data_IF_246587442112
#
_entry.id   IF_246587442112
#
_cell.length_a   1.000
_cell.length_b   1.000
_cell.length_c   1.000
_cell.angle_alpha   90.00
_cell.angle_beta   90.00
_cell.angle_gamma   90.00
#
_symmetry.space_group_name_H-M   'P 1'
#
loop_
_entity.id
_entity.type
_entity.pdbx_description
1 polymer ?
#
# COMPACT_ATOMS: atom_id res chain seq x y z
N UNK A 1 -8.07 -31.67 -2.03
CA UNK A 1 -8.88 -29.82 -2.49
C UNK A 1 -7.63 -29.27 -2.08
N UNK A 2 -7.06 -28.56 -2.86
CA UNK A 2 -6.20 -27.30 -2.53
C UNK A 2 -6.74 -26.35 -2.34
N UNK A 3 -6.05 -26.14 -0.88
CA UNK A 3 -6.98 -25.25 -0.21
C UNK A 3 -7.10 -23.14 -0.61
N UNK A 4 -7.92 -23.19 -0.80
CA UNK A 4 -7.84 -21.73 -1.06
C UNK A 4 -7.23 -20.82 0.06
N UNK A 5 -5.76 -20.43 0.19
CA UNK A 5 -4.91 -19.17 0.10
C UNK A 5 -5.49 -18.21 0.36
N UNK A 6 -5.57 -17.44 1.29
CA UNK A 6 -5.81 -15.70 1.38
C UNK A 6 -4.71 -15.25 2.49
N UNK A 7 -4.16 -13.74 1.72
CA UNK A 7 -3.31 -13.37 2.13
C UNK A 7 -4.08 -12.11 2.28
N UNK A 8 -3.44 -10.97 3.10
CA UNK A 8 -3.97 -9.62 3.64
C UNK A 8 -2.59 -9.10 3.02
N UNK A 9 -2.81 -8.13 2.49
CA UNK A 9 -1.55 -6.74 2.33
C UNK A 9 -2.37 -5.01 2.74
N UNK A 10 -1.82 -5.19 3.95
CA UNK A 10 -2.39 -3.59 4.67
C UNK A 10 -1.31 -2.59 4.19
N UNK A 11 -2.10 -1.61 3.86
CA UNK A 11 -1.31 -0.40 3.67
C UNK A 11 -1.63 0.76 4.72
N UNK A 12 -1.03 1.82 5.85
CA UNK A 12 -1.26 2.06 6.54
C UNK A 12 -0.39 3.48 6.10
N UNK A 13 -1.12 5.08 6.20
CA UNK A 13 -0.70 6.10 5.46
C UNK A 13 -0.93 6.97 7.03
N UNK A 14 -0.15 7.82 7.62
CA UNK A 14 -0.22 8.53 8.50
C UNK A 14 -0.25 10.15 7.69
N UNK A 15 -0.90 10.72 8.18
CA UNK A 15 -1.14 12.32 7.63
C UNK A 15 -0.90 13.19 8.79
N UNK A 16 -1.17 14.48 8.49
CA UNK A 16 -0.23 15.12 9.14
C UNK A 16 -2.10 16.35 9.67
N UNK A 17 -1.82 17.57 10.09
CA UNK A 17 -3.37 18.40 10.07
C UNK A 17 -3.80 19.40 8.75
N UNK A 18 -3.03 19.10 7.67
CA UNK A 18 -2.80 19.31 6.49
C UNK A 18 -3.48 18.21 5.69
N UNK A 19 -3.15 17.31 6.38
CA UNK A 19 -4.04 15.91 5.30
C UNK A 19 -2.73 15.64 4.25
N UNK A 20 -1.20 15.94 4.41
CA UNK A 20 -0.31 15.71 3.89
C UNK A 20 -0.05 14.42 4.83
N UNK A 21 0.32 13.18 3.79
CA UNK A 21 1.73 11.68 4.18
C UNK A 21 2.80 12.14 4.79
N UNK A 22 3.11 11.90 5.77
CA UNK A 22 4.05 12.32 6.56
C UNK A 22 4.96 10.20 6.79
N UNK A 23 3.91 9.23 7.00
CA UNK A 23 4.89 7.81 7.03
C UNK A 23 3.83 7.22 6.24
N UNK A 24 4.81 6.33 5.79
CA UNK A 24 3.55 5.17 4.97
C UNK A 24 4.53 3.44 5.56
N UNK A 25 3.43 3.18 6.53
CA UNK A 25 3.90 1.33 6.59
C UNK A 25 3.00 0.62 6.09
N UNK A 26 3.37 -0.52 5.80
CA UNK A 26 2.86 -1.81 5.55
C UNK A 26 3.18 -3.05 5.98
N UNK A 27 1.99 -3.97 6.08
CA UNK A 27 2.08 -5.62 6.78
C UNK A 27 1.97 -6.39 5.39
N UNK A 28 2.62 -7.54 5.10
CA UNK A 28 2.34 -8.38 4.09
C UNK A 28 2.70 -10.19 4.70
N UNK A 29 2.09 -10.53 5.13
CA UNK A 29 1.56 -11.97 6.34
C UNK A 29 2.12 -12.58 5.64
N UNK A 30 2.05 -13.23 4.06
CA UNK A 30 2.70 -14.12 3.32
C UNK A 30 3.78 -14.46 3.27
N UNK A 31 4.56 -12.88 2.69
CA UNK A 31 5.88 -12.02 2.52
C UNK A 31 6.61 -11.85 4.05
N UNK A 32 6.13 -12.63 5.18
CA UNK A 32 6.54 -11.97 6.70
C UNK A 32 7.13 -10.77 6.59
N UNK A 33 6.38 -9.40 6.24
CA UNK A 33 6.48 -9.04 6.46
C UNK A 33 5.54 -7.69 7.50
N UNK A 34 6.14 -7.45 8.57
CA UNK A 34 5.08 -6.81 9.54
C UNK A 34 5.44 -5.22 10.14
N UNK A 35 4.49 -4.46 9.72
CA UNK A 35 4.79 -2.66 9.73
C UNK A 35 5.50 -2.50 9.59
N UNK A 36 6.17 -2.31 8.14
CA UNK A 36 7.36 -1.97 7.95
C UNK A 36 7.67 -0.74 7.36
N UNK A 37 8.11 -0.07 7.37
CA UNK A 37 7.94 1.63 6.83
C UNK A 37 8.67 1.55 5.11
N UNK A 38 8.16 2.77 4.78
CA UNK A 38 8.32 2.53 3.52
C UNK A 38 8.25 4.15 2.95
N UNK A 39 9.31 5.16 2.41
CA UNK A 39 9.39 6.46 2.42
C UNK A 39 8.80 6.13 0.96
N UNK A 40 8.05 5.37 -0.08
CA UNK A 40 7.32 5.66 -1.04
C UNK A 40 6.47 4.29 -1.37
N UNK A 41 5.45 4.27 -1.88
CA UNK A 41 4.62 3.34 -2.55
C UNK A 41 3.87 3.76 -3.88
N UNK A 42 4.03 2.45 -4.55
CA UNK A 42 3.13 2.47 -5.71
C UNK A 42 2.31 1.59 -5.79
N UNK A 43 1.01 1.57 -5.72
CA UNK A 43 0.31 0.53 -6.31
C UNK A 43 -0.94 0.81 -7.25
N UNK A 44 -0.84 -0.35 -8.08
CA UNK A 44 -1.61 -0.25 -9.44
C UNK A 44 -2.61 -1.36 -9.25
N UNK A 45 -3.85 -0.88 -9.32
CA UNK A 45 -4.81 -2.05 -9.53
C UNK A 45 -5.88 -1.96 -10.45
N UNK A 46 -6.05 -3.26 -11.58
CA UNK A 46 -7.04 -3.53 -12.81
C UNK A 46 -8.34 -3.64 -12.84
N UNK A 47 -9.03 -2.68 -13.26
CA UNK A 47 -10.50 -2.94 -12.85
C UNK A 47 -10.82 -3.22 -14.44
N UNK A 48 -11.22 -4.68 -14.34
CA UNK A 48 -11.72 -5.57 -15.05
C UNK A 48 -13.35 -5.10 -15.76
N UNK A 49 -13.94 -3.77 -14.95
CA UNK A 49 -15.16 -3.62 -15.22
C UNK A 49 -14.90 -2.63 -15.93
N UNK A 50 -14.08 -1.30 -16.17
CA UNK A 50 -14.04 -0.47 -16.70
C UNK A 50 -12.61 -0.68 -17.91
N UNK A 51 -11.95 -1.42 -17.72
CA UNK A 51 -10.64 -1.85 -18.43
C UNK A 51 -9.47 -0.65 -18.05
N UNK A 52 -9.39 -0.30 -17.12
CA UNK A 52 -8.48 0.43 -16.79
C UNK A 52 -7.79 0.11 -15.53
N UNK A 53 -6.41 0.93 -15.35
CA UNK A 53 -5.43 0.85 -14.50
C UNK A 53 -6.21 2.27 -13.08
N UNK A 54 -6.32 2.12 -12.16
CA UNK A 54 -6.30 2.77 -11.16
C UNK A 54 -5.08 2.70 -10.59
N UNK A 55 -4.26 4.04 -10.15
CA UNK A 55 -3.29 3.90 -9.49
C UNK A 55 -2.46 5.03 -8.33
N UNK A 56 -2.49 4.41 -6.96
CA UNK A 56 -1.99 5.17 -5.93
C UNK A 56 -0.63 5.66 -6.41
N UNK A 57 0.00 6.57 -6.35
CA UNK A 57 1.01 7.00 -6.03
C UNK A 57 1.22 8.10 -4.43
N UNK A 58 2.14 7.29 -3.55
CA UNK A 58 2.20 8.27 -2.62
C UNK A 58 3.84 8.47 -2.03
N UNK A 59 4.00 8.89 -1.40
CA UNK A 59 5.31 9.96 -1.13
C UNK A 59 5.49 10.29 0.33
N UNK A 60 6.36 10.22 1.03
CA UNK A 60 6.64 11.10 2.06
C UNK A 60 6.86 12.71 1.64
N UNK A 61 7.27 13.37 2.57
CA UNK A 61 7.47 15.19 2.64
C UNK A 61 8.70 14.79 2.19
N UNK A 62 9.99 13.74 2.98
CA UNK A 62 11.18 13.66 3.42
C UNK A 62 11.93 12.76 2.14
N UNK A 63 11.15 12.62 1.10
CA UNK A 63 11.66 11.68 0.01
C UNK A 63 12.76 13.02 -1.19
N UNK A 64 13.81 12.43 -0.98
CA UNK A 64 14.75 13.51 -1.60
C UNK A 64 15.13 14.11 -3.42
#
# INVERSE_FOLDING_TARGET
MIGKHKSTISLTVELDDNRIPEKLNWTAEDGGIENEEAKAMMLSVWDSKTQETLRIDLWTKDMP
#
